data_IF_126178124672
#
_entry.id   IF_126178124672
#
_cell.length_a   1.000
_cell.length_b   1.000
_cell.length_c   1.000
_cell.angle_alpha   90.00
_cell.angle_beta   90.00
_cell.angle_gamma   90.00
#
_symmetry.space_group_name_H-M   'P 1'
#
loop_
_entity.id
_entity.type
_entity.pdbx_description
1 polymer ?
#
# COMPACT_ATOMS: atom_id res chain seq x y z
N UNK A 1 14.52 11.26 12.34
CA UNK A 1 14.51 10.73 13.14
C UNK A 1 13.84 11.46 14.62
N UNK A 2 12.17 10.94 14.96
CA UNK A 2 11.43 11.50 15.70
C UNK A 2 11.35 10.09 17.05
N UNK A 3 11.51 11.21 18.62
CA UNK A 3 10.85 10.18 19.29
C UNK A 3 9.55 10.65 19.69
N UNK A 4 8.67 9.61 20.39
CA UNK A 4 7.47 9.84 21.15
C UNK A 4 7.60 8.67 22.63
N UNK A 5 6.44 9.27 23.38
CA UNK A 5 6.39 8.46 24.49
C UNK A 5 5.02 7.95 24.57
N UNK A 6 4.97 6.82 24.55
CA UNK A 6 3.41 6.13 25.03
C UNK A 6 2.90 6.95 26.36
N UNK A 7 1.22 7.49 26.29
CA UNK A 7 0.60 7.42 27.09
C UNK A 7 -0.43 6.24 27.22
N UNK A 8 -0.79 6.27 28.73
CA UNK A 8 -2.37 5.47 29.10
C UNK A 8 -3.26 6.76 28.65
N UNK A 9 -4.12 6.12 28.10
CA UNK A 9 -5.66 6.86 27.86
C UNK A 9 -6.73 5.91 27.77
N UNK A 10 -7.58 5.93 29.33
CA UNK A 10 -8.55 5.12 29.52
C UNK A 10 -8.21 3.96 30.01
N UNK A 11 -8.38 2.77 28.86
CA UNK A 11 -7.75 1.58 29.39
C UNK A 11 -6.94 0.97 28.37
N UNK A 12 -6.50 1.99 27.41
CA UNK A 12 -5.85 1.94 25.70
C UNK A 12 -4.46 2.70 26.33
N UNK A 13 -2.90 2.04 25.95
CA UNK A 13 -2.16 2.82 25.27
C UNK A 13 -1.99 3.18 24.13
N UNK A 14 -1.67 4.72 24.41
CA UNK A 14 -1.68 5.60 23.19
C UNK A 14 -0.31 5.98 22.48
N UNK A 15 0.28 6.01 21.04
CA UNK A 15 1.38 6.65 20.58
C UNK A 15 1.11 7.73 19.68
N UNK A 16 1.85 8.71 19.66
CA UNK A 16 1.76 9.98 19.00
C UNK A 16 2.91 9.84 17.90
N UNK A 17 2.13 9.74 16.58
CA UNK A 17 2.79 9.87 15.41
C UNK A 17 2.97 11.04 15.32
N UNK A 18 4.48 12.01 15.17
CA UNK A 18 4.87 12.92 15.00
C UNK A 18 4.84 13.48 13.39
N UNK A 19 3.63 14.08 13.07
CA UNK A 19 3.66 14.73 11.17
C UNK A 19 4.43 15.43 10.95
N UNK A 20 4.61 15.68 10.06
CA UNK A 20 6.10 16.69 9.14
C UNK A 20 4.71 16.74 8.05
N UNK A 21 5.63 17.75 7.70
CA UNK A 21 5.24 17.79 5.72
C UNK A 21 5.91 16.46 5.04
N UNK A 22 6.76 15.52 5.00
CA UNK A 22 7.16 14.78 4.47
C UNK A 22 6.10 13.77 4.87
N UNK A 23 5.94 13.28 6.22
CA UNK A 23 4.56 12.64 6.69
C UNK A 23 3.76 12.62 6.73
N UNK A 24 2.53 13.71 6.13
CA UNK A 24 1.11 13.93 6.13
C UNK A 24 0.38 12.80 6.95
N UNK A 25 -0.04 13.30 8.18
CA UNK A 25 -0.29 11.64 8.87
C UNK A 25 -2.32 12.62 8.43
N UNK A 26 -2.78 11.59 7.94
CA UNK A 26 -4.42 11.81 7.60
C UNK A 26 -4.68 11.59 8.94
N UNK A 27 -5.78 12.15 9.35
CA UNK A 27 -6.75 12.05 10.63
C UNK A 27 -8.02 10.71 9.96
N UNK A 28 -8.01 10.28 11.19
CA UNK A 28 -8.93 8.68 10.75
C UNK A 28 -8.61 7.71 9.57
N UNK A 29 -7.25 7.49 9.42
CA UNK A 29 -6.53 6.01 8.75
C UNK A 29 -6.28 4.65 9.64
N UNK A 30 -6.89 4.12 9.37
CA UNK A 30 -6.99 2.53 9.62
C UNK A 30 -5.83 2.21 9.87
N UNK A 31 -5.20 1.61 10.48
CA UNK A 31 -3.51 0.28 10.12
C UNK A 31 -3.83 -0.93 10.84
N UNK A 32 -3.39 -1.75 9.91
CA UNK A 32 -2.72 -2.84 10.98
C UNK A 32 -1.37 -2.83 11.71
N UNK A 33 -1.60 -3.37 12.97
CA UNK A 33 -0.81 -3.51 13.87
C UNK A 33 -0.03 -5.31 13.87
N UNK A 34 1.23 -4.85 13.29
CA UNK A 34 1.89 -6.17 14.09
C UNK A 34 2.88 -6.05 14.68
N UNK A 35 2.89 -6.79 15.62
CA UNK A 35 3.87 -7.30 17.27
C UNK A 35 5.16 -8.06 16.61
N UNK A 36 6.47 -7.99 17.06
CA UNK A 36 7.41 -8.74 16.75
C UNK A 36 8.14 -9.37 17.77
N UNK A 37 8.59 -10.09 18.13
CA UNK A 37 9.16 -10.56 19.32
C UNK A 37 10.62 -9.78 19.62
N UNK A 38 11.03 -9.18 18.69
CA UNK A 38 12.07 -8.00 18.85
C UNK A 38 11.52 -6.77 19.92
N UNK A 39 10.27 -6.68 20.13
CA UNK A 39 9.52 -5.53 20.63
C UNK A 39 9.12 -4.85 19.70
N UNK A 40 9.70 -4.70 18.65
CA UNK A 40 9.47 -3.92 17.22
C UNK A 40 7.72 -4.04 17.29
N UNK A 41 7.20 -3.38 17.10
CA UNK A 41 5.76 -2.71 16.30
C UNK A 41 5.53 -2.02 14.82
N UNK A 42 4.85 -2.57 14.06
CA UNK A 42 4.79 -1.89 12.97
C UNK A 42 3.43 -1.66 12.52
N UNK A 43 3.26 -0.43 11.87
CA UNK A 43 1.88 -0.03 11.97
C UNK A 43 1.96 0.37 10.20
N UNK A 44 1.14 -0.85 9.73
CA UNK A 44 0.56 -0.84 7.88
C UNK A 44 -0.63 0.65 7.85
N UNK A 45 -0.71 0.93 7.12
CA UNK A 45 -2.27 1.54 6.85
C UNK A 45 -2.92 0.59 5.75
N UNK A 46 -4.17 1.03 6.26
CA UNK A 46 -5.18 0.42 5.24
C UNK A 46 -5.42 0.67 4.29
N UNK A 47 -4.70 0.69 3.06
CA UNK A 47 -5.51 1.24 1.88
C UNK A 47 -7.12 0.49 1.42
N UNK A 48 -8.29 1.03 1.51
CA UNK A 48 -9.02 0.47 0.35
C UNK A 48 -8.43 -0.11 -1.14
N UNK A 49 -8.93 -0.98 -1.41
CA UNK A 49 -9.20 -1.99 -2.43
C UNK A 49 -8.82 -0.82 -4.02
N UNK A 50 -7.49 -1.04 -3.89
CA UNK A 50 -6.53 0.20 -5.43
C UNK A 50 -7.00 -0.30 -6.75
N UNK A 51 -7.64 -1.31 -6.79
CA UNK A 51 -8.28 -1.78 -7.91
C UNK A 51 -9.45 -0.90 -8.56
N UNK A 52 -10.40 -0.25 -7.12
CA UNK A 52 -11.32 0.34 -7.65
C UNK A 52 -11.74 2.03 -7.95
N UNK A 53 -10.16 2.27 -7.99
CA UNK A 53 -10.03 3.87 -8.79
C UNK A 53 -9.61 3.20 -10.57
N UNK A 54 -9.58 1.89 -10.67
CA UNK A 54 -9.35 1.49 -12.22
C UNK A 54 -10.46 1.78 -13.08
N UNK A 55 -10.75 2.21 -14.35
CA UNK A 55 -11.09 2.61 -15.29
C UNK A 55 -11.44 0.77 -15.82
N UNK A 56 -12.49 0.60 -16.46
CA UNK A 56 -12.59 -0.89 -16.81
C UNK A 56 -12.18 -0.90 -18.49
N UNK A 57 -10.47 -1.96 -17.92
CA UNK A 57 -9.93 -1.68 -19.43
C UNK A 57 -7.84 -1.20 -18.99
N UNK A 58 -8.11 -0.60 -17.79
CA UNK A 58 -7.49 0.36 -17.40
C UNK A 58 -5.57 -0.35 -17.22
N UNK A 59 -5.63 -1.57 -17.15
CA UNK A 59 -4.45 -2.51 -16.85
C UNK A 59 -4.56 -3.66 -18.39
N UNK A 60 -5.03 -3.57 -19.49
CA UNK A 60 -5.10 -4.44 -20.39
C UNK A 60 -4.09 -3.65 -21.27
N UNK A 61 -2.33 -4.43 -21.76
CA UNK A 61 -1.78 -3.38 -22.28
C UNK A 61 -2.95 -3.31 -24.27
N UNK A 62 -2.34 -3.04 -25.02
CA UNK A 62 -3.00 -2.74 -25.94
C UNK A 62 -2.19 -4.10 -26.69
N UNK A 63 -2.83 -5.01 -27.48
CA UNK A 63 -2.46 -6.38 -28.08
C UNK A 63 -1.20 -5.92 -29.20
N UNK A 64 0.11 -5.98 -28.89
CA UNK A 64 0.98 -5.86 -29.55
C UNK A 64 1.09 -6.51 -30.88
N UNK A 65 -0.02 -7.35 -30.69
CA UNK A 65 0.47 -8.57 -31.69
C UNK A 65 -0.32 -8.55 -33.18
N UNK A 66 -1.01 -7.11 -33.36
CA UNK A 66 -1.40 -6.74 -34.86
C UNK A 66 0.32 -6.90 -35.70
N UNK A 67 1.11 -6.36 -35.44
CA UNK A 67 2.45 -6.14 -36.11
C UNK A 67 3.52 -7.19 -36.03
N UNK A 68 2.92 -8.36 -35.17
CA UNK A 68 4.11 -9.40 -35.69
C UNK A 68 3.85 -10.61 -36.91
N UNK A 69 4.80 -10.50 -37.97
CA UNK A 69 5.03 -10.94 -38.58
C UNK A 69 4.63 -12.68 -38.42
N UNK A 70 3.82 -13.78 -39.06
CA UNK A 70 3.91 -14.79 -38.88
C UNK A 70 4.84 -15.72 -39.68
N UNK A 71 6.01 -15.94 -38.30
CA UNK A 71 7.10 -16.61 -38.77
C UNK A 71 6.66 -18.04 -38.45
N UNK A 72 6.61 -18.90 -39.49
CA UNK A 72 5.62 -20.65 -39.05
C UNK A 72 5.74 -20.90 -40.81
N UNK A 73 7.21 -20.95 -41.35
CA UNK A 73 6.81 -21.84 -42.76
C UNK A 73 6.79 -23.71 -42.45
N UNK A 74 5.40 -23.95 -41.84
CA UNK A 74 4.86 -24.83 -41.91
C UNK A 74 4.73 -25.35 -43.26
N UNK A 75 5.99 -26.03 -44.33
CA UNK A 75 5.50 -26.07 -46.03
C UNK A 75 4.34 -27.85 -45.25
N UNK A 76 3.65 -27.64 -46.44
CA UNK A 76 2.71 -28.88 -46.23
C UNK A 76 2.71 -29.79 -47.06
#
# INVERSE_FOLDING_TARGET
>A
MYTTRTRKQGNSIVVTLPASEEYPIASQKEYFVFYHEDGTVTLVPKIDNPFLIAEEGAYYDSEVWEDMPRAGEELL
#
